data_IF_170265171190
#
_entry.id   IF_170265171190
#
_cell.length_a   1.000
_cell.length_b   1.000
_cell.length_c   1.000
_cell.angle_alpha   90.00
_cell.angle_beta   90.00
_cell.angle_gamma   90.00
#
_symmetry.space_group_name_H-M   'P 1'
#
loop_
_entity.id
_entity.type
_entity.pdbx_description
1 polymer ?
#
# COMPACT_ATOMS: atom_id res chain seq x y z
N UNK A 1 -1.09 19.55 -3.87
CA UNK A 1 -1.63 18.75 -5.10
C UNK A 1 -2.09 17.53 -5.39
N UNK A 2 -2.95 17.67 -5.77
CA UNK A 2 -4.37 16.23 -6.10
C UNK A 2 -3.24 15.55 -7.88
N UNK A 3 -2.84 14.24 -7.72
CA UNK A 3 -2.89 13.90 -8.95
C UNK A 3 -3.74 12.61 -9.13
N UNK A 4 -4.14 12.58 -10.22
CA UNK A 4 -5.58 11.43 -10.89
C UNK A 4 -4.83 10.91 -12.38
N UNK A 5 -4.64 9.28 -12.18
CA UNK A 5 -4.12 8.94 -13.49
C UNK A 5 -5.67 9.11 -14.64
N UNK A 6 -5.91 9.22 -15.87
CA UNK A 6 -6.32 9.70 -16.59
C UNK A 6 -7.78 7.98 -16.38
N UNK A 7 -7.46 6.49 -16.19
CA UNK A 7 -8.25 5.83 -16.17
C UNK A 7 -8.61 5.39 -14.65
N UNK A 8 -8.81 6.89 -13.48
CA UNK A 8 -9.31 6.09 -12.79
C UNK A 8 -11.25 6.68 -12.81
N UNK A 9 -11.67 6.03 -12.35
CA UNK A 9 -13.55 6.41 -11.62
C UNK A 9 -13.60 6.61 -9.91
N UNK A 10 -13.93 8.05 -10.17
CA UNK A 10 -13.66 8.15 -8.15
C UNK A 10 -14.97 9.43 -7.99
N UNK A 11 -14.96 9.35 -7.11
CA UNK A 11 -16.71 10.14 -6.59
C UNK A 11 -16.34 11.45 -6.97
N UNK A 12 -16.87 12.83 -6.99
CA UNK A 12 -16.62 14.45 -7.45
C UNK A 12 -16.57 14.65 -6.30
N UNK A 13 -16.57 14.25 -4.91
CA UNK A 13 -15.77 15.00 -3.70
C UNK A 13 -14.61 14.75 -3.39
N UNK A 14 -13.95 13.51 -4.29
CA UNK A 14 -12.92 13.21 -4.24
C UNK A 14 -11.42 14.19 -3.07
N UNK A 15 -11.52 15.38 -3.94
CA UNK A 15 -10.55 16.15 -3.23
C UNK A 15 -11.03 16.33 -1.52
N UNK A 16 -12.09 17.03 -1.31
CA UNK A 16 -12.84 16.57 0.26
C UNK A 16 -12.44 15.68 0.71
N UNK A 17 -12.62 14.44 0.08
CA UNK A 17 -12.81 13.32 1.24
C UNK A 17 -11.00 13.24 1.57
N UNK A 18 -10.04 13.54 0.35
CA UNK A 18 -8.87 12.99 1.08
C UNK A 18 -8.10 14.36 1.62
N UNK A 19 -9.05 15.80 1.24
CA UNK A 19 -8.31 16.88 1.72
C UNK A 19 -8.54 16.80 3.61
N UNK A 20 -9.58 16.83 4.03
CA UNK A 20 -10.44 16.21 5.19
C UNK A 20 -9.13 15.65 6.24
N UNK A 21 -8.52 14.73 5.68
CA UNK A 21 -7.36 14.28 7.13
C UNK A 21 -6.20 15.47 7.21
N UNK A 22 -6.21 16.09 6.71
CA UNK A 22 -5.06 16.83 6.99
C UNK A 22 -3.57 16.05 7.11
N UNK A 23 -3.36 15.41 6.30
CA UNK A 23 -1.90 15.11 6.31
C UNK A 23 -1.00 14.74 4.97
N UNK A 24 0.28 14.38 5.22
CA UNK A 24 1.42 14.90 4.40
C UNK A 24 0.98 14.27 2.54
N UNK A 25 0.62 13.41 2.78
CA UNK A 25 0.37 12.04 1.65
C UNK A 25 -0.46 11.82 1.78
N UNK A 26 -1.73 11.69 0.98
CA UNK A 26 -3.26 10.42 1.35
C UNK A 26 -3.29 10.00 -0.02
N UNK A 27 -3.30 8.85 -0.70
CA UNK A 27 -4.34 8.14 -1.39
C UNK A 27 -5.61 7.90 -1.47
N UNK A 28 -6.43 7.76 -1.92
CA UNK A 28 -7.38 6.81 -2.09
C UNK A 28 -7.19 5.28 -2.76
N UNK A 29 -8.11 5.00 -2.44
CA UNK A 29 -7.54 3.27 -2.41
C UNK A 29 -7.93 2.79 -3.85
N UNK A 30 -7.18 2.33 -4.44
CA UNK A 30 -7.33 1.67 -5.76
C UNK A 30 -6.43 0.35 -5.55
N UNK A 31 -6.67 -0.62 -6.65
CA UNK A 31 -6.35 -1.90 -7.08
C UNK A 31 -5.58 -2.17 -8.30
N UNK A 32 -5.21 -2.68 -8.50
CA UNK A 32 -4.37 -3.62 -9.55
C UNK A 32 -5.16 -3.58 -10.71
N UNK A 33 -4.94 -3.35 -11.76
CA UNK A 33 -5.37 -3.39 -13.40
C UNK A 33 -6.11 -5.19 -13.25
N UNK A 34 -4.88 -5.73 -13.35
CA UNK A 34 -4.65 -7.10 -13.68
C UNK A 34 -5.00 -8.11 -12.48
N UNK A 35 -6.13 -9.38 -12.42
CA UNK A 35 -5.52 -10.09 -10.86
C UNK A 35 -4.47 -10.69 -10.27
N UNK A 36 -4.42 -10.53 -9.47
CA UNK A 36 -6.15 -10.75 -8.42
C UNK A 36 -6.18 -9.64 -7.82
N UNK A 37 -6.16 -8.36 -8.50
CA UNK A 37 -6.46 -6.80 -7.98
C UNK A 37 -6.04 -6.64 -6.80
N UNK A 38 -5.15 -6.78 -6.52
CA UNK A 38 -3.96 -6.20 -5.33
C UNK A 38 -4.79 -4.46 -4.66
N UNK A 39 -4.65 -4.43 -3.47
CA UNK A 39 -4.13 -3.67 -3.13
C UNK A 39 -3.50 -2.75 -3.39
N UNK A 40 -3.29 -0.99 -4.14
CA UNK A 40 -1.98 -0.45 -4.02
C UNK A 40 -1.63 0.16 -2.70
N UNK A 41 -1.34 -0.67 -1.85
CA UNK A 41 -0.88 -0.30 -0.26
C UNK A 41 0.26 -1.10 -0.50
N UNK A 42 1.55 -0.51 0.67
CA UNK A 42 3.00 -1.27 0.80
C UNK A 42 3.19 -1.22 1.71
N UNK A 43 3.91 -1.89 2.30
CA UNK A 43 4.32 -1.39 3.52
C UNK A 43 6.22 -2.30 3.28
N UNK A 44 7.08 -1.38 3.49
CA UNK A 44 8.66 -1.44 3.36
C UNK A 44 8.97 -2.73 4.64
N UNK A 45 9.63 -3.46 4.28
CA UNK A 45 10.67 -5.06 4.81
C UNK A 45 12.45 -5.02 4.36
N UNK A 46 12.92 -4.89 5.63
CA UNK A 46 13.65 -4.59 5.30
C UNK A 46 14.33 -6.00 6.36
N UNK A 47 15.74 -6.93 5.90
CA UNK A 47 16.25 -7.99 5.88
C UNK A 47 17.20 -8.07 5.78
N UNK A 48 18.09 -9.43 6.36
CA UNK A 48 18.99 -10.06 5.55
C UNK A 48 19.00 -11.64 4.62
N UNK A 49 19.77 -11.29 3.89
CA UNK A 49 19.46 -13.03 2.90
C UNK A 49 20.96 -13.18 3.32
N UNK A 50 21.11 -14.41 3.75
CA UNK A 50 22.03 -15.11 3.87
C UNK A 50 22.53 -16.04 3.11
N UNK A 51 21.58 -15.94 1.70
CA UNK A 51 22.93 -17.07 1.22
C UNK A 51 23.51 -15.64 0.33
N UNK A 52 22.91 -14.53 -0.08
CA UNK A 52 23.57 -13.56 -0.96
C UNK A 52 24.35 -12.75 0.36
N UNK A 53 24.03 -12.51 1.64
CA UNK A 53 25.36 -12.22 1.82
C UNK A 53 25.32 -10.91 2.55
N UNK A 54 23.62 -10.31 2.04
CA UNK A 54 23.50 -8.62 1.76
C UNK A 54 22.36 -8.79 2.51
N UNK A 55 22.16 -7.34 2.57
CA UNK A 55 21.02 -6.80 3.56
C UNK A 55 19.89 -6.28 1.81
N UNK A 56 18.73 -6.78 2.29
CA UNK A 56 17.74 -6.12 1.72
C UNK A 56 16.49 -5.47 1.76
N UNK A 57 15.80 -4.69 1.10
CA UNK A 57 14.92 -3.69 0.77
C UNK A 57 13.75 -3.88 0.30
N UNK A 58 12.27 -4.08 0.42
CA UNK A 58 11.47 -4.86 -0.60
C UNK A 58 10.14 -3.91 -0.19
N UNK A 59 9.05 -3.58 -0.99
CA UNK A 59 7.97 -3.45 -0.73
C UNK A 59 7.19 -4.43 -0.99
N UNK A 60 6.18 -4.91 0.02
CA UNK A 60 4.96 -5.98 -0.07
C UNK A 60 3.60 -5.90 0.31
N UNK A 61 2.73 -6.04 -0.69
CA UNK A 61 1.60 -5.45 -0.92
C UNK A 61 0.78 -5.94 0.58
N UNK A 62 0.21 -5.07 1.33
CA UNK A 62 -0.58 -5.06 2.33
C UNK A 62 -1.89 -5.50 1.65
N UNK A 63 -2.42 -6.86 1.37
CA UNK A 63 -3.80 -7.00 0.97
C UNK A 63 -4.78 -7.05 2.46
N UNK A 64 -4.07 -7.68 3.82
CA UNK A 64 -5.50 -7.19 5.06
C UNK A 64 -5.10 -5.85 5.84
N UNK A 65 -6.03 -5.18 5.14
CA UNK A 65 -6.03 -3.84 5.37
C UNK A 65 -7.18 -3.06 6.52
N UNK A 66 -7.29 -2.33 7.48
CA UNK A 66 -8.26 -2.18 8.09
C UNK A 66 -9.13 -1.34 7.47
N UNK A 67 -10.73 -2.01 7.08
CA UNK A 67 -11.22 -0.99 5.95
C UNK A 67 -11.93 0.67 6.58
N UNK A 68 -12.81 1.17 5.89
CA UNK A 68 -13.42 2.27 6.54
C UNK A 68 -12.52 2.93 7.54
N UNK A 69 -10.61 3.56 7.09
CA UNK A 69 -9.96 4.28 8.20
C UNK A 69 -9.41 4.82 7.24
N UNK A 70 -8.46 5.75 7.84
CA UNK A 70 -7.12 6.19 7.79
C UNK A 70 -5.62 5.26 8.17
N UNK A 71 -5.16 4.73 7.19
CA UNK A 71 -4.36 3.70 7.58
C UNK A 71 -2.79 4.38 6.78
N UNK A 72 -1.82 4.51 7.91
CA UNK A 72 -0.37 4.50 7.64
C UNK A 72 0.21 2.96 6.92
N UNK A 73 0.63 3.50 5.92
CA UNK A 73 1.67 2.34 4.90
C UNK A 73 3.00 3.00 4.50
N UNK A 74 4.10 2.79 4.04
CA UNK A 74 4.66 3.11 3.39
C UNK A 74 5.08 3.76 1.82
N UNK A 75 4.36 2.95 1.24
CA UNK A 75 3.76 3.46 -0.29
C UNK A 75 2.42 3.49 -0.89
N UNK A 76 2.21 4.49 -1.51
CA UNK A 76 0.72 4.27 -1.94
C UNK A 76 0.94 3.63 -3.93
N UNK A 77 -0.61 3.62 -4.54
CA UNK A 77 -0.29 3.82 -5.73
C UNK A 77 -0.39 5.08 -6.24
N UNK A 78 -0.23 5.86 -7.08
CA UNK A 78 -0.81 7.64 -7.99
C UNK A 78 -1.76 7.43 -8.66
N UNK A 79 -2.87 6.15 -8.15
CA UNK A 79 -4.52 6.42 -9.45
C UNK A 79 -4.72 7.94 -8.61
N UNK A 80 -4.70 7.45 -7.52
CA UNK A 80 -5.33 9.43 -6.69
C UNK A 80 -4.49 9.14 -5.60
N UNK A 81 -4.05 10.99 -5.59
CA UNK A 81 -3.10 10.69 -4.54
C UNK A 81 -2.96 12.21 -4.26
N UNK A 82 -3.46 12.75 -2.62
CA UNK A 82 -3.42 14.54 -2.58
C UNK A 82 -2.32 14.51 -1.86
N UNK A 83 -0.91 15.42 -2.44
CA UNK A 83 0.36 15.94 -1.40
C UNK A 83 0.20 16.87 -0.80
N UNK A 84 0.66 17.28 0.00
CA UNK A 84 1.28 18.52 0.74
C UNK A 84 2.21 19.19 -0.14
N UNK A 85 2.29 20.28 -0.45
CA UNK A 85 3.62 21.03 -1.37
C UNK A 85 4.62 21.33 -0.20
N UNK A 86 4.16 21.02 0.77
CA UNK A 86 5.54 20.99 1.70
C UNK A 86 6.34 19.77 1.70
N UNK A 87 6.00 18.46 1.53
CA UNK A 87 6.42 17.39 0.56
C UNK A 87 7.53 17.83 -0.29
N UNK A 88 6.82 18.46 -0.93
CA UNK A 88 7.37 18.30 -2.69
C UNK A 88 8.53 19.30 -2.32
N UNK A 89 8.91 20.28 -1.73
CA UNK A 89 9.46 20.76 -1.54
C UNK A 89 10.93 20.74 -0.30
N UNK A 90 10.68 19.90 0.31
CA UNK A 90 11.22 19.47 1.08
C UNK A 90 12.42 18.12 0.30
N UNK A 91 11.62 17.48 -0.37
CA UNK A 91 12.46 16.42 -1.35
C UNK A 91 13.66 16.74 -2.56
N UNK A 92 14.08 15.69 -2.66
CA UNK A 92 15.18 16.44 -4.09
C UNK A 92 14.56 15.97 -5.41
N UNK A 93 14.63 16.37 -6.26
CA UNK A 93 14.47 16.02 -8.05
C UNK A 93 16.00 14.65 -7.84
N UNK A 94 15.31 13.81 -9.22
CA UNK A 94 14.05 13.45 -9.33
C UNK A 94 13.09 13.33 -8.48
N UNK A 95 11.79 13.72 -8.98
CA UNK A 95 10.79 13.63 -7.79
C UNK A 95 9.74 11.85 -7.91
N UNK A 96 9.63 11.75 -9.16
CA UNK A 96 9.36 10.28 -9.54
C UNK A 96 10.27 9.40 -10.49
N UNK A 97 10.65 8.40 -10.28
CA UNK A 97 11.79 7.35 -10.96
C UNK A 97 11.32 5.95 -11.16
N UNK A 98 11.09 5.98 -12.15
CA UNK A 98 11.37 3.78 -12.48
C UNK A 98 12.33 3.60 -12.41
N UNK A 99 12.86 2.22 -11.65
CA UNK A 99 13.54 1.69 -11.95
C UNK A 99 13.59 0.11 -11.69
N UNK A 100 14.01 -0.93 -11.99
CA UNK A 100 14.31 -2.50 -12.24
C UNK A 100 13.12 -2.88 -11.28
N UNK A 101 12.47 -3.17 -10.49
CA UNK A 101 11.42 -3.55 -9.74
C UNK A 101 10.67 -2.71 -9.20
N UNK A 102 11.16 -0.75 -9.18
CA UNK A 102 10.39 -0.35 -8.66
C UNK A 102 9.18 0.84 -9.16
N UNK A 103 8.12 1.23 -9.02
CA UNK A 103 7.72 2.35 -9.76
C UNK A 103 7.86 3.78 -9.25
N UNK A 104 7.73 4.80 -10.18
CA UNK A 104 7.69 6.03 -9.96
C UNK A 104 7.14 6.68 -8.74
N UNK A 105 5.42 5.85 -7.99
CA UNK A 105 5.23 6.24 -6.80
C UNK A 105 5.50 5.68 -5.97
N UNK A 106 6.38 4.85 -5.72
CA UNK A 106 6.91 3.91 -4.79
C UNK A 106 8.04 4.34 -4.43
N UNK A 107 8.94 5.25 -5.48
CA UNK A 107 10.33 5.80 -5.27
C UNK A 107 9.82 7.34 -4.67
N UNK A 108 8.94 8.05 -4.92
CA UNK A 108 8.48 9.47 -4.38
C UNK A 108 8.29 8.88 -3.14
N UNK A 109 6.89 7.76 -2.71
CA UNK A 109 6.66 7.87 -1.40
C UNK A 109 7.96 7.39 0.19
N UNK A 110 8.85 6.67 -0.77
CA UNK A 110 10.37 6.09 -0.30
C UNK A 110 10.93 7.89 -0.04
N UNK A 111 10.94 8.29 -0.94
CA UNK A 111 11.83 10.14 -0.45
C UNK A 111 10.89 10.70 0.31
N UNK A 112 9.36 11.00 0.41
CA UNK A 112 8.97 11.72 1.09
C UNK A 112 9.18 10.97 2.86
N UNK A 113 9.33 9.73 2.90
CA UNK A 113 9.47 9.39 4.16
C UNK A 113 10.80 9.69 4.54
N UNK A 114 11.84 9.95 3.92
CA UNK A 114 13.29 9.93 4.35
C UNK A 114 13.17 10.83 4.60
N UNK A 115 12.29 12.19 4.30
CA UNK A 115 12.23 13.26 4.13
C UNK A 115 11.92 13.43 6.04
N UNK A 116 11.02 12.29 6.49
CA UNK A 116 10.22 12.35 7.30
C UNK A 116 9.03 12.65 7.45
N UNK A 117 8.21 12.51 6.17
CA UNK A 117 6.75 12.21 6.00
C UNK A 117 6.09 10.95 6.38
N UNK A 118 4.78 11.19 6.44
CA UNK A 118 3.91 10.05 6.42
C UNK A 118 3.07 9.73 5.46
N UNK A 119 2.61 8.75 5.18
CA UNK A 119 2.11 8.10 4.23
C UNK A 119 0.66 7.53 4.01
N UNK A 120 -0.23 7.54 3.72
CA UNK A 120 -1.65 7.23 4.65
C UNK A 120 -2.32 6.73 3.28
N UNK A 121 -3.48 5.81 3.47
CA UNK A 121 -4.60 5.40 2.30
C UNK A 121 -5.28 5.84 2.80
N UNK A 122 -6.58 6.48 2.45
CA UNK A 122 -8.07 6.56 3.33
C UNK A 122 -8.58 5.15 2.58
N UNK A 123 -8.77 4.22 3.31
CA UNK A 123 -9.57 3.06 2.71
C UNK A 123 -11.28 2.97 2.87
N UNK A 124 -11.60 4.14 3.21
CA UNK A 124 -13.10 4.69 2.94
C UNK A 124 -13.25 5.38 2.10
N UNK A 125 -12.33 5.85 1.04
CA UNK A 125 -12.56 6.34 -0.30
C UNK A 125 -11.56 5.58 -1.44
N UNK A 126 -12.67 4.87 -1.55
CA UNK A 126 -12.63 3.57 -2.56
C UNK A 126 -12.64 4.01 -4.14
N UNK A 127 -11.86 3.88 -5.00
CA UNK A 127 -11.63 5.02 -6.22
C UNK A 127 -11.82 3.14 -7.13
N UNK A 128 -12.33 3.49 -8.60
CA UNK A 128 -12.57 1.83 -9.98
C UNK A 128 -11.33 2.40 -10.59
N UNK A 129 -10.31 1.35 -11.19
CA UNK A 129 -9.48 1.02 -12.15
C UNK A 129 -10.51 0.66 -13.51
N UNK A 130 -10.24 1.98 -14.65
CA UNK A 130 -10.68 1.82 -15.62
C UNK A 130 -9.99 0.25 -16.39
N UNK A 131 -10.90 -0.81 -16.64
CA UNK A 131 -10.27 -2.13 -17.28
C UNK A 131 -11.45 -2.42 -18.21
N UNK A 132 -10.58 -2.83 -19.54
CA UNK A 132 -11.20 -3.32 -20.57
C UNK A 132 -11.94 -4.94 -20.63
N UNK A 133 -13.18 -4.97 -20.34
CA UNK A 133 -14.49 -4.18 -20.07
C UNK A 133 -14.95 -3.55 -18.82
N UNK A 134 -14.40 -4.00 -17.48
CA UNK A 134 -14.87 -3.71 -16.45
C UNK A 134 -14.10 -2.30 -15.87
N UNK A 135 -15.17 -1.98 -14.77
CA UNK A 135 -13.74 -1.01 -13.78
C UNK A 135 -13.62 -1.96 -12.62
N UNK A 136 -12.04 -1.84 -11.93
CA UNK A 136 -11.89 -2.73 -11.09
C UNK A 136 -11.59 -2.15 -9.94
N UNK A 137 -13.18 -2.57 -9.25
CA UNK A 137 -13.34 -1.65 -7.71
C UNK A 137 -13.14 -2.52 -6.27
N UNK A 138 -13.67 -2.56 -5.31
CA UNK A 138 -13.38 -3.36 -3.92
C UNK A 138 -14.00 -4.70 -4.56
N UNK A 139 -15.17 -4.84 -4.89
CA UNK A 139 -15.90 -6.25 -5.32
C UNK A 139 -15.10 -6.96 -6.17
N UNK A 140 -14.45 -6.15 -7.03
CA UNK A 140 -13.20 -7.45 -8.09
C UNK A 140 -12.19 -8.15 -7.59
N UNK A 141 -11.86 -7.09 -6.45
CA UNK A 141 -10.96 -7.23 -5.73
C UNK A 141 -11.18 -8.55 -4.42
N UNK A 142 -12.18 -8.74 -3.98
CA UNK A 142 -12.86 -9.62 -3.51
C UNK A 142 -12.83 -10.77 -3.98
N UNK A 143 -13.72 -11.26 -4.99
CA UNK A 143 -13.83 -12.16 -5.65
C UNK A 143 -12.44 -12.97 -5.67
N UNK A 144 -11.55 -12.31 -5.93
CA UNK A 144 -10.04 -13.37 -5.69
C UNK A 144 -9.35 -13.09 -4.43
N UNK A 145 -10.05 -12.76 -3.34
CA UNK A 145 -9.45 -12.53 -2.06
C UNK A 145 -9.81 -13.35 -0.92
N UNK A 146 -11.10 -14.72 -2.20
CA UNK A 146 -11.34 -15.83 -1.09
C UNK A 146 -9.75 -16.71 -0.91
N UNK A 147 -10.13 -17.39 0.66
CA UNK A 147 -9.24 -18.14 0.74
C UNK A 147 -8.60 -19.25 -0.20
N UNK A 148 -9.48 -19.94 -0.72
CA UNK A 148 -8.93 -21.00 -1.85
C UNK A 148 -8.34 -20.50 -3.08
N UNK A 149 -8.68 -19.21 -3.52
CA UNK A 149 -8.29 -18.26 -5.20
C UNK A 149 -7.24 -17.39 -4.58
N UNK A 150 -6.85 -17.21 -3.09
CA UNK A 150 -5.74 -16.97 -2.94
C UNK A 150 -4.56 -17.92 -2.70
N UNK A 151 -4.80 -18.71 -2.25
CA UNK A 151 -3.79 -20.10 -2.10
C UNK A 151 -3.31 -20.60 -3.48
N UNK A 152 -4.59 -20.65 -4.32
CA UNK A 152 -3.67 -21.08 -5.90
C UNK A 152 -3.01 -19.87 -6.59
N UNK A 153 -3.37 -18.01 -6.31
CA UNK A 153 -2.63 -17.75 -6.69
C UNK A 153 -1.40 -17.22 -6.05
N UNK A 154 -1.59 -17.63 -4.54
CA UNK A 154 -0.81 -17.17 -3.89
C UNK A 154 0.55 -17.94 -3.32
N UNK A 155 0.44 -19.56 -4.33
CA UNK A 155 1.50 -20.39 -4.54
C UNK A 155 2.27 -19.69 -5.40
N UNK A 156 2.40 -18.09 -6.23
CA UNK A 156 3.38 -17.65 -6.70
C UNK A 156 3.36 -16.27 -5.98
N UNK A 157 2.90 -16.12 -5.16
CA UNK A 157 2.61 -14.33 -4.59
C UNK A 157 3.69 -14.25 -3.00
N UNK A 158 3.22 -15.65 -2.53
CA UNK A 158 4.22 -15.97 -1.40
C UNK A 158 5.95 -16.07 -1.42
N UNK A 159 6.14 -16.11 -2.65
CA UNK A 159 7.40 -15.16 -3.34
C UNK A 159 7.40 -13.81 -3.32
N UNK A 160 6.04 -13.34 -3.62
CA UNK A 160 6.46 -11.53 -3.26
C UNK A 160 6.17 -10.73 -2.24
N UNK A 161 6.02 -11.39 -0.99
CA UNK A 161 5.83 -10.80 0.46
C UNK A 161 4.39 -10.42 0.48
N UNK A 162 3.31 -10.90 0.91
CA UNK A 162 1.95 -10.26 1.80
C UNK A 162 2.14 -9.87 2.88
N UNK A 163 1.97 -8.84 3.02
CA UNK A 163 1.87 -8.10 4.57
C UNK A 163 0.40 -7.81 5.61
N UNK A 164 -0.15 -8.72 6.34
CA UNK A 164 -1.02 -8.06 6.82
C UNK A 164 -1.07 -7.49 8.14
N UNK A 165 -1.45 -6.28 7.82
CA UNK A 165 -1.64 -4.92 8.93
C UNK A 165 -2.59 -5.36 9.88
N UNK A 166 -3.68 -6.52 9.84
CA UNK A 166 -4.24 -6.73 10.84
C UNK A 166 -3.92 -7.76 11.63
N UNK A 167 -3.16 -8.68 11.79
CA UNK A 167 -2.23 -9.63 11.93
C UNK A 167 -1.16 -9.20 12.92
N UNK A 168 -0.10 -8.30 12.26
CA UNK A 168 0.49 -7.57 12.49
C UNK A 168 0.30 -6.71 14.03
N UNK A 169 -0.66 -5.81 13.93
CA UNK A 169 -0.81 -4.97 14.34
C UNK A 169 -1.43 -5.79 15.97
N UNK A 170 -2.13 -6.90 16.22
CA UNK A 170 -2.55 -7.61 17.20
C UNK A 170 -1.20 -8.15 17.44
N UNK A 171 -0.17 -8.64 17.22
CA UNK A 171 1.10 -8.88 17.73
C UNK A 171 1.92 -7.78 18.46
N UNK A 172 1.70 -6.71 17.83
CA UNK A 172 2.34 -5.21 18.35
C UNK A 172 1.67 -5.03 19.58
N UNK A 173 0.43 -5.01 19.77
CA UNK A 173 -0.22 -4.55 20.87
C UNK A 173 -0.26 -5.98 21.68
N UNK A 174 -0.36 -7.19 21.54
CA UNK A 174 0.14 -8.16 22.64
C UNK A 174 1.49 -7.94 23.45
N UNK A 175 2.46 -7.69 22.21
CA UNK A 175 4.16 -7.54 23.07
C UNK A 175 3.82 -6.17 23.56
N UNK A 176 3.13 -4.83 23.64
CA UNK A 176 2.95 -3.83 24.05
C UNK A 176 2.28 -4.22 25.78
N UNK A 177 1.46 -5.15 25.78
CA UNK A 177 0.81 -5.51 26.58
C UNK A 177 1.51 -6.38 27.72
N UNK A 178 2.83 -6.95 27.52
CA UNK A 178 3.57 -7.10 28.55
C UNK A 178 3.27 -8.58 29.14
N UNK A 179 2.35 -9.41 28.14
CA UNK A 179 1.89 -11.18 28.18
C UNK A 179 3.12 -11.92 27.73
N UNK A 180 3.96 -12.25 28.49
CA UNK A 180 5.20 -13.43 27.82
C UNK A 180 4.12 -14.29 27.88
N UNK A 181 4.14 -15.04 26.46
CA UNK A 181 3.79 -16.08 26.24
C UNK A 181 3.24 -16.08 24.78
N UNK A 182 3.77 -16.40 23.42
CA UNK A 182 3.64 -16.32 22.41
C UNK A 182 4.50 -17.38 21.91
N UNK A 183 4.29 -18.78 22.42
CA UNK A 183 5.56 -19.80 21.78
C UNK A 183 5.27 -19.68 19.86
N UNK A 184 6.38 -19.14 19.10
CA UNK A 184 6.73 -19.36 17.91
C UNK A 184 6.59 -20.99 17.67
N UNK A 185 5.01 -20.90 16.82
CA UNK A 185 5.51 -22.23 16.36
C UNK A 185 6.13 -21.92 15.21
N UNK A 186 7.20 -22.02 14.98
CA UNK A 186 8.24 -22.99 13.59
C UNK A 186 8.27 -23.84 13.90
N UNK A 187 7.70 -24.51 12.49
CA UNK A 187 7.87 -25.54 12.01
C UNK A 187 7.18 -25.51 10.29
#
# INVERSE_FOLDING_TARGET
ILMIDDDMVFPQDIFERLYRHQVDVVAALAFTRNPPHLPVLYKQHEGWDPILRKAYSKMEWIVNYPKNKLVEVDAVGFGCVLIDMKVVRAITPPYCMTSSGTGEDIFFCVQAKQAGFKVFSDTSTVIGHLSNPMIIGQEQSEKYNDPKTMELLYGAYKKYGVYDVCLNSKAEAAVKNGSEQVEVLAK
#
